data_IF_980992471669
#
_entry.id   IF_980992471669
#
_cell.length_a   1.000
_cell.length_b   1.000
_cell.length_c   1.000
_cell.angle_alpha   90.00
_cell.angle_beta   90.00
_cell.angle_gamma   90.00
#
_symmetry.space_group_name_H-M   'P 1'
#
loop_
_entity.id
_entity.type
_entity.pdbx_description
1 polymer ?
#
# COMPACT_ATOMS: atom_id res chain seq x y z
N UNK A 1 0.01 6.73 -8.93
CA UNK A 1 -1.15 7.12 -8.02
C UNK A 1 -1.72 8.10 -7.49
N UNK A 2 -2.89 8.16 -7.99
CA UNK A 2 -3.45 9.80 -7.41
C UNK A 2 -3.04 9.96 -6.06
N UNK A 3 -2.58 11.26 -5.92
CA UNK A 3 -2.06 12.00 -4.76
C UNK A 3 -3.13 11.60 -3.13
N UNK A 4 -4.72 11.44 -3.60
CA UNK A 4 -5.43 11.35 -2.69
C UNK A 4 -5.41 9.78 -2.08
N UNK A 5 -5.21 8.71 -3.10
CA UNK A 5 -4.76 7.09 -2.62
C UNK A 5 -3.60 7.10 -2.25
N UNK A 6 -2.27 7.95 -2.39
CA UNK A 6 -1.38 8.16 -2.03
C UNK A 6 -1.31 8.19 -0.17
N UNK A 7 -2.43 9.36 -0.10
CA UNK A 7 -2.33 9.78 1.52
C UNK A 7 -3.38 8.92 1.70
N UNK A 8 -4.15 8.09 1.15
CA UNK A 8 -4.76 7.24 1.72
C UNK A 8 -4.01 5.98 2.92
N UNK A 9 -2.79 5.46 1.80
CA UNK A 9 -2.17 4.43 1.89
C UNK A 9 -1.13 4.93 3.64
N UNK A 10 -0.59 6.68 3.26
CA UNK A 10 0.17 6.85 4.13
C UNK A 10 -0.53 6.78 5.73
N UNK A 11 -1.91 7.14 5.67
CA UNK A 11 -2.42 7.07 7.39
C UNK A 11 -3.02 6.09 7.52
N UNK A 12 -3.66 5.14 6.75
CA UNK A 12 -4.05 3.70 7.22
C UNK A 12 -2.35 3.10 7.38
N UNK A 13 -1.43 3.49 6.78
CA UNK A 13 -0.14 2.89 7.16
C UNK A 13 0.49 2.66 8.69
N UNK A 14 -0.05 4.10 8.81
CA UNK A 14 0.40 4.72 10.41
C UNK A 14 -0.75 4.02 10.92
N UNK A 15 -2.17 4.16 11.05
CA UNK A 15 -2.79 2.93 12.20
C UNK A 15 -2.65 1.34 12.03
N UNK A 16 -2.24 1.02 10.84
CA UNK A 16 -1.84 -0.24 10.42
C UNK A 16 -0.72 -0.85 11.26
N UNK A 17 0.10 -0.03 11.37
CA UNK A 17 1.43 -0.08 12.51
C UNK A 17 2.67 -0.75 11.69
N UNK A 18 3.81 -0.23 12.35
CA UNK A 18 5.31 -0.30 11.30
C UNK A 18 5.69 -2.03 10.80
N UNK A 19 5.46 -2.63 11.52
CA UNK A 19 5.67 -4.42 11.62
C UNK A 19 4.80 -4.59 10.24
N UNK A 20 3.60 -4.48 9.71
CA UNK A 20 2.68 -4.69 9.17
C UNK A 20 3.34 -3.98 7.12
N UNK A 21 3.22 -2.52 8.17
CA UNK A 21 3.75 -1.78 6.64
C UNK A 21 5.06 -2.02 6.22
N UNK A 22 5.92 -1.78 7.08
CA UNK A 22 7.48 -1.43 6.58
C UNK A 22 8.16 -2.42 6.93
N UNK A 23 8.22 -3.16 8.05
CA UNK A 23 9.13 -4.31 8.97
C UNK A 23 10.11 -4.92 8.00
N UNK A 24 9.53 -5.70 7.32
CA UNK A 24 10.58 -6.40 6.48
C UNK A 24 10.97 -6.14 4.66
N UNK A 25 9.66 -4.74 4.32
CA UNK A 25 9.44 -5.01 3.10
C UNK A 25 10.42 -3.82 2.17
N UNK A 26 10.74 -4.48 0.97
CA UNK A 26 11.78 -4.05 0.17
C UNK A 26 11.34 -2.70 0.22
N UNK A 27 12.26 -1.29 0.65
CA UNK A 27 12.04 0.07 -0.28
C UNK A 27 12.72 0.09 -1.89
N UNK A 28 11.52 0.08 -2.39
CA UNK A 28 12.30 0.20 -4.14
C UNK A 28 12.28 1.72 -4.13
N UNK A 29 12.64 2.45 -3.42
CA UNK A 29 12.80 4.39 -3.80
C UNK A 29 12.37 4.89 -4.83
N UNK A 30 11.07 4.55 -5.24
CA UNK A 30 10.56 4.77 -5.87
C UNK A 30 9.15 4.62 -6.41
N UNK A 31 7.88 5.44 -6.68
CA UNK A 31 6.64 4.96 -7.50
C UNK A 31 7.31 3.65 -8.67
N UNK A 32 7.40 4.62 -9.29
CA UNK A 32 7.87 4.01 -10.75
C UNK A 32 8.63 2.35 -10.52
N UNK A 33 9.61 2.15 -9.97
CA UNK A 33 9.82 0.96 -9.34
C UNK A 33 9.56 0.04 -8.87
N UNK A 34 8.69 0.22 -7.95
CA UNK A 34 7.58 -0.16 -7.01
C UNK A 34 6.57 -1.05 -8.06
N UNK A 35 5.70 0.22 -8.75
CA UNK A 35 4.81 -0.56 -9.83
C UNK A 35 5.52 -1.72 -10.86
N UNK A 36 7.02 -0.76 -11.45
CA UNK A 36 7.09 -2.57 -12.33
C UNK A 36 7.81 -3.75 -11.91
N UNK A 37 8.04 -3.40 -10.08
CA UNK A 37 8.13 -5.02 -9.22
C UNK A 37 6.94 -5.66 -9.69
N UNK A 38 5.84 -4.82 -9.01
CA UNK A 38 4.53 -5.16 -8.47
C UNK A 38 3.76 -5.78 -10.10
N UNK A 39 4.19 -5.31 -11.01
CA UNK A 39 3.52 -6.32 -12.38
C UNK A 39 4.14 -6.71 -12.48
N UNK A 40 5.61 -7.11 -12.48
CA UNK A 40 6.30 -8.19 -12.82
C UNK A 40 6.11 -9.75 -11.83
N UNK A 41 5.79 -9.02 -10.92
CA UNK A 41 5.22 -10.25 -9.35
C UNK A 41 3.77 -10.65 -9.83
N UNK A 42 2.88 -9.96 -10.36
CA UNK A 42 2.03 -10.07 -10.73
C UNK A 42 1.92 -11.00 -12.22
N UNK A 43 2.39 -11.17 -12.56
CA UNK A 43 3.24 -12.15 -13.72
C UNK A 43 3.02 -13.87 -13.42
N UNK A 44 3.70 -14.10 -12.39
CA UNK A 44 3.86 -14.96 -11.83
C UNK A 44 2.45 -15.76 -11.69
N UNK A 45 2.65 -17.51 -11.85
CA UNK A 45 1.36 -18.58 -11.84
C UNK A 45 1.15 -18.30 -10.70
N UNK A 46 1.93 -18.17 -9.61
CA UNK A 46 1.10 -18.45 -8.00
C UNK A 46 1.09 -17.08 -7.02
N UNK A 47 0.74 -16.09 -7.65
CA UNK A 47 0.70 -15.06 -7.43
C UNK A 47 -0.96 -14.87 -6.68
N UNK A 48 -1.04 -14.83 -5.03
CA UNK A 48 -2.31 -15.37 -4.86
C UNK A 48 -3.45 -14.24 -4.91
N UNK A 49 -2.57 -12.95 -4.72
CA UNK A 49 -3.24 -11.32 -4.92
C UNK A 49 -2.46 -10.44 -5.63
N UNK A 50 -3.42 -9.98 -6.69
CA UNK A 50 -2.83 -8.55 -6.97
C UNK A 50 -1.95 -7.53 -6.11
N UNK A 51 -0.89 -7.50 -6.67
CA UNK A 51 0.10 -6.60 -5.66
C UNK A 51 -0.13 -5.15 -6.23
N UNK A 52 -0.04 -4.26 -5.71
CA UNK A 52 0.18 -2.76 -5.87
C UNK A 52 1.22 -2.06 -5.44
N UNK A 53 2.06 -1.49 -5.55
CA UNK A 53 2.95 0.09 -5.05
C UNK A 53 2.31 0.80 -4.75
N UNK A 54 2.53 0.96 -3.26
CA UNK A 54 2.68 1.86 -2.11
C UNK A 54 3.41 2.89 -1.55
N UNK A 55 3.10 4.20 -1.21
CA UNK A 55 4.26 5.08 -0.51
C UNK A 55 4.19 4.07 1.27
N UNK A 56 5.34 4.41 1.71
CA UNK A 56 5.78 3.91 2.85
C UNK A 56 5.27 4.83 4.27
N UNK A 57 4.45 5.50 5.13
CA UNK A 57 4.39 6.56 6.16
C UNK A 57 5.99 6.20 7.19
N UNK A 58 6.81 5.00 7.36
CA UNK A 58 7.51 4.91 8.14
C UNK A 58 8.89 5.13 7.35
N UNK A 59 9.40 4.67 6.62
CA UNK A 59 10.83 5.10 5.25
C UNK A 59 10.71 6.01 4.84
N UNK A 60 9.40 6.84 4.13
CA UNK A 60 9.24 7.68 2.98
C UNK A 60 9.60 6.66 1.86
N UNK A 61 10.18 5.90 1.50
CA UNK A 61 10.02 5.00 0.24
C UNK A 61 8.83 4.28 0.12
N UNK A 62 9.04 3.17 -1.19
CA UNK A 62 8.38 2.53 -1.56
C UNK A 62 7.88 1.18 -1.41
N UNK A 63 7.05 0.60 -1.36
CA UNK A 63 6.59 -0.91 -1.28
C UNK A 63 5.86 -1.56 -1.61
N UNK A 64 5.68 -2.62 -1.99
CA UNK A 64 5.12 -3.98 -2.52
C UNK A 64 4.03 -4.28 -1.48
N UNK A 65 2.45 -4.30 -1.94
CA UNK A 65 1.68 -5.31 -0.54
C UNK A 65 0.40 -5.61 -1.78
N UNK A 66 -0.07 -6.37 -0.98
CA UNK A 66 -1.67 -6.17 -1.68
C UNK A 66 -2.61 -4.95 -2.34
N UNK A 67 -2.60 -5.77 -3.65
CA UNK A 67 -3.88 -4.17 -4.00
C UNK A 67 -5.05 -4.20 -2.63
N UNK A 68 -5.04 -2.85 -2.35
CA UNK A 68 -6.54 -2.47 -0.86
C UNK A 68 -7.24 -1.73 -2.05
N UNK A 69 -8.25 -1.86 -2.00
CA UNK A 69 -9.91 -0.45 -2.40
C UNK A 69 -9.39 0.28 -1.51
N UNK A 70 -10.14 1.70 -2.29
CA UNK A 70 -10.38 2.66 -1.38
C UNK A 70 -10.66 2.84 -0.12
N UNK A 71 -11.91 1.91 -0.21
CA UNK A 71 -13.00 1.61 0.73
C UNK A 71 -11.74 0.40 1.93
N UNK A 72 -11.35 -0.25 1.64
CA UNK A 72 -10.49 -1.19 2.44
C UNK A 72 -9.47 0.30 3.17
N UNK A 73 -9.04 1.14 2.62
CA UNK A 73 -8.01 1.88 3.22
C UNK A 73 -8.70 2.92 4.46
N UNK A 74 -9.99 3.40 3.40
CA UNK A 74 -10.74 4.06 4.57
C UNK A 74 -11.49 3.52 5.85
N UNK A 75 -11.61 2.03 6.13
CA UNK A 75 -11.92 1.40 7.06
C UNK A 75 -10.78 1.17 7.98
N UNK A 76 -9.48 1.55 7.07
CA UNK A 76 -8.31 1.07 8.83
C UNK A 76 -8.15 2.55 9.34
N UNK A 77 -8.74 3.81 8.90
CA UNK A 77 -8.84 5.18 9.31
C UNK A 77 -10.03 5.32 9.86
N UNK A 78 -11.01 4.87 9.96
CA UNK A 78 -12.00 4.68 10.66
C UNK A 78 -13.17 5.28 10.22
N UNK A 79 -13.74 4.91 8.71
CA UNK A 79 -14.38 5.76 8.11
C UNK A 79 -15.37 6.57 8.68
N UNK A 80 -15.06 8.37 8.72
CA UNK A 80 -15.78 9.47 8.30
C UNK A 80 -17.39 9.57 8.28
N UNK A 81 -17.56 8.41 7.53
CA UNK A 81 -19.03 8.82 6.60
C UNK A 81 -19.59 7.50 6.65
N UNK A 82 -19.04 6.21 7.56
CA UNK A 82 -20.11 5.34 7.70
C UNK A 82 -20.61 6.08 9.46
N UNK A 83 -21.72 6.71 9.15
CA UNK A 83 -22.60 6.52 10.28
C UNK A 83 -23.13 5.28 10.35
N UNK A 84 -22.78 5.14 12.12
CA UNK A 84 -23.69 4.18 12.66
C UNK A 84 -25.08 3.92 12.44
#
# INVERSE_FOLDING_TARGET
MNEDLQKLHLEAGLKIGKDKTCGNKIDYGSEDTAVIAAEKMNQKPNTRNTLEAYPCAFCNGWHIGREMSRSELELYLGDPNIES
#
